data_IF_515643065707
#
_entry.id   IF_515643065707
#
_cell.length_a   1.000
_cell.length_b   1.000
_cell.length_c   1.000
_cell.angle_alpha   90.00
_cell.angle_beta   90.00
_cell.angle_gamma   90.00
#
_symmetry.space_group_name_H-M   'P 1'
#
loop_
_entity.id
_entity.type
_entity.pdbx_description
1 polymer ?
#
# COMPACT_ATOMS: atom_id res chain seq x y z
N UNK A 1 -33.10 -10.93 -4.27
CA UNK A 1 -32.80 -9.99 -3.27
C UNK A 1 -31.12 -10.14 -2.60
N UNK A 2 -30.82 -11.49 -2.21
CA UNK A 2 -29.53 -12.00 -1.82
C UNK A 2 -28.11 -11.42 -2.39
N UNK A 3 -27.92 -10.94 -3.69
CA UNK A 3 -26.91 -9.89 -4.73
C UNK A 3 -26.61 -8.68 -3.86
N UNK A 4 -27.78 -7.60 -3.58
CA UNK A 4 -28.21 -6.62 -2.38
C UNK A 4 -27.40 -6.43 -1.50
N UNK A 5 -27.86 -7.56 -0.97
CA UNK A 5 -27.93 -7.76 0.53
C UNK A 5 -26.06 -8.27 0.67
N UNK A 6 -25.70 -9.03 -0.25
CA UNK A 6 -23.91 -9.18 0.07
C UNK A 6 -23.18 -8.35 -0.57
N UNK A 7 -23.63 -7.36 -1.27
CA UNK A 7 -22.78 -6.23 -1.87
C UNK A 7 -23.15 -5.42 -0.62
N UNK A 8 -24.05 -4.86 -0.14
CA UNK A 8 -24.48 -3.98 1.19
C UNK A 8 -23.03 -4.47 1.96
N UNK A 9 -23.15 -5.94 2.82
CA UNK A 9 -22.17 -6.49 3.42
C UNK A 9 -20.85 -6.34 3.14
N UNK A 10 -20.23 -6.51 1.69
CA UNK A 10 -18.99 -6.32 1.37
C UNK A 10 -18.43 -5.11 1.50
N UNK A 11 -19.59 -3.88 0.88
CA UNK A 11 -18.79 -2.18 1.37
C UNK A 11 -18.66 -2.07 2.49
N UNK A 12 -19.80 -2.63 3.41
CA UNK A 12 -19.23 -1.80 4.54
C UNK A 12 -18.12 -2.42 5.15
N UNK A 13 -17.89 -4.04 5.10
CA UNK A 13 -16.60 -4.45 5.52
C UNK A 13 -15.59 -3.90 5.07
N UNK A 14 -15.28 -3.51 3.52
CA UNK A 14 -13.83 -2.73 2.79
C UNK A 14 -14.14 -1.58 3.64
N UNK A 15 -15.22 -0.60 4.04
CA UNK A 15 -15.02 0.61 4.64
C UNK A 15 -13.92 0.46 5.73
N UNK A 16 -15.20 0.15 7.37
CA UNK A 16 -14.22 -0.36 7.78
C UNK A 16 -12.87 -1.30 8.01
N UNK A 17 -12.50 -1.63 6.68
CA UNK A 17 -11.37 -2.02 6.91
C UNK A 17 -10.09 -0.95 6.30
N UNK A 18 -10.14 0.49 5.99
CA UNK A 18 -9.32 1.87 5.97
C UNK A 18 -9.62 2.49 7.43
N UNK A 19 -8.77 3.17 7.91
CA UNK A 19 -8.13 4.01 8.54
C UNK A 19 -9.47 5.55 8.16
N UNK A 20 -10.03 5.98 9.82
CA UNK A 20 -11.27 6.80 9.52
C UNK A 20 -11.29 8.29 8.44
N UNK A 21 -9.48 9.07 8.22
CA UNK A 21 -9.41 9.46 7.78
C UNK A 21 -9.81 9.09 5.93
N UNK A 22 -10.01 8.11 5.48
CA UNK A 22 -9.54 7.45 4.31
C UNK A 22 -11.57 7.11 4.41
N UNK A 23 -12.47 6.82 5.26
CA UNK A 23 -13.49 6.19 5.16
C UNK A 23 -14.90 7.11 4.70
N UNK A 24 -14.85 8.33 4.73
CA UNK A 24 -15.44 9.44 4.23
C UNK A 24 -14.92 9.57 2.89
N UNK A 25 -13.46 9.42 2.38
CA UNK A 25 -13.59 9.98 0.96
C UNK A 25 -14.13 8.96 0.23
N UNK A 26 -14.19 7.22 0.42
CA UNK A 26 -14.90 6.25 -0.03
C UNK A 26 -16.14 6.23 0.07
N UNK A 27 -16.71 6.78 0.92
CA UNK A 27 -17.70 6.89 1.10
C UNK A 27 -18.99 6.71 0.15
N UNK A 28 -18.54 7.37 -1.04
CA UNK A 28 -18.88 8.18 -1.77
C UNK A 28 -19.57 6.67 -3.05
N UNK A 29 -18.74 5.76 -2.81
CA UNK A 29 -18.77 4.70 -4.14
C UNK A 29 -20.13 3.37 -3.60
N UNK A 30 -21.58 3.06 -4.83
CA UNK A 30 -21.88 3.07 -4.32
C UNK A 30 -22.33 1.08 -4.17
N UNK A 31 -21.32 0.58 -4.75
CA UNK A 31 -21.18 -0.95 -4.81
C UNK A 31 -20.00 -1.46 -4.49
N UNK A 32 -19.82 -2.45 -4.30
CA UNK A 32 -18.46 -2.63 -3.10
C UNK A 32 -17.25 -2.89 -4.26
N UNK A 33 -17.82 -3.17 -5.95
CA UNK A 33 -16.84 -3.07 -6.76
C UNK A 33 -16.14 -2.09 -7.21
N UNK A 34 -17.01 -1.07 -7.25
CA UNK A 34 -16.45 0.34 -7.28
C UNK A 34 -15.46 0.67 -6.18
N UNK A 35 -16.67 0.53 -5.00
CA UNK A 35 -14.81 0.87 -3.69
C UNK A 35 -13.73 0.36 -4.11
N UNK A 36 -13.92 -1.11 -4.26
CA UNK A 36 -12.91 -1.92 -4.28
C UNK A 36 -11.71 -1.35 -5.56
N UNK A 37 -12.09 -1.14 -6.31
CA UNK A 37 -11.34 -0.69 -7.77
C UNK A 37 -10.89 0.53 -7.00
N UNK A 38 -11.65 1.65 -6.46
CA UNK A 38 -10.92 3.36 -6.21
C UNK A 38 -10.10 3.09 -4.90
N UNK A 39 -10.12 1.46 -3.93
CA UNK A 39 -9.10 1.51 -3.29
C UNK A 39 -7.78 0.86 -3.73
N UNK A 40 -7.99 -0.07 -4.84
CA UNK A 40 -6.29 -0.51 -5.36
C UNK A 40 -6.34 0.89 -6.34
N UNK A 41 -6.80 1.40 -7.00
CA UNK A 41 -6.39 2.35 -7.47
C UNK A 41 -5.67 3.53 -6.58
N UNK A 42 -5.93 3.58 -5.32
CA UNK A 42 -5.11 4.66 -4.55
C UNK A 42 -3.91 4.30 -3.90
N UNK A 43 -4.77 2.76 -3.30
CA UNK A 43 -3.73 2.55 -2.48
C UNK A 43 -2.62 1.14 -3.47
N UNK A 44 -3.32 0.47 -4.33
CA UNK A 44 -2.29 -0.54 -5.14
C UNK A 44 -0.99 -0.41 -5.59
N UNK A 45 -1.06 1.27 -5.70
CA UNK A 45 0.06 1.67 -6.55
C UNK A 45 0.37 1.74 -8.01
N UNK A 46 0.62 2.77 -8.96
CA UNK A 46 0.64 2.36 -10.15
C UNK A 46 1.84 1.71 -10.78
N UNK A 47 1.93 0.46 -11.85
CA UNK A 47 2.73 -0.17 -12.35
C UNK A 47 4.03 0.48 -12.21
N UNK A 48 4.01 1.99 -13.24
CA UNK A 48 5.17 2.96 -13.35
C UNK A 48 5.61 3.15 -11.73
N UNK A 49 5.00 3.32 -10.94
CA UNK A 49 5.45 3.94 -9.48
C UNK A 49 6.56 2.42 -8.59
N UNK A 50 5.85 1.63 -9.02
CA UNK A 50 6.29 0.39 -8.42
C UNK A 50 7.06 -0.03 -9.56
N UNK A 51 7.78 0.51 -10.32
CA UNK A 51 8.87 0.09 -11.51
C UNK A 51 10.06 1.30 -10.89
N UNK A 52 9.59 2.27 -10.68
CA UNK A 52 10.40 3.29 -9.97
C UNK A 52 11.04 3.53 -8.77
N UNK A 53 10.55 2.64 -8.24
CA UNK A 53 10.61 2.74 -6.70
C UNK A 53 11.37 1.57 -6.39
N UNK A 54 10.99 0.25 -7.25
CA UNK A 54 12.13 -1.13 -6.90
C UNK A 54 13.34 -0.30 -7.54
N UNK A 55 13.30 0.34 -8.83
CA UNK A 55 14.44 0.46 -9.35
C UNK A 55 15.68 1.71 -8.54
N UNK A 56 14.49 2.80 -7.74
CA UNK A 56 15.69 3.52 -7.14
C UNK A 56 16.34 2.43 -5.41
N UNK A 57 15.48 1.82 -5.22
CA UNK A 57 16.27 0.32 -4.28
C UNK A 57 17.14 -0.08 -4.59
N UNK A 58 17.15 -0.66 -5.90
CA UNK A 58 18.27 -1.42 -6.71
C UNK A 58 19.69 -0.06 -6.43
N UNK A 59 18.96 1.40 -7.12
CA UNK A 59 20.10 2.22 -7.05
C UNK A 59 20.45 2.41 -5.81
N UNK A 60 19.81 2.49 -4.82
CA UNK A 60 20.37 2.42 -3.17
C UNK A 60 21.29 1.32 -2.27
N UNK A 61 20.92 0.28 -3.01
CA UNK A 61 21.34 -1.31 -2.61
C UNK A 61 23.12 -1.39 -3.22
N UNK A 62 23.03 -0.45 -4.48
CA UNK A 62 24.40 -1.05 -5.33
C UNK A 62 24.99 0.28 -5.09
N UNK A 63 24.63 1.45 -4.33
CA UNK A 63 25.69 2.81 -3.47
C UNK A 63 25.94 2.60 -2.47
N UNK A 64 25.18 1.52 -1.48
CA UNK A 64 25.34 0.93 -0.12
C UNK A 64 26.62 0.16 0.23
N UNK A 65 27.47 0.60 1.26
CA UNK A 65 28.29 0.78 1.61
C UNK A 65 28.50 0.69 3.18
N UNK A 66 29.13 -0.38 3.91
CA UNK A 66 29.06 -0.09 5.44
C UNK A 66 30.44 1.09 6.01
N UNK A 67 30.00 1.62 7.15
CA UNK A 67 31.09 2.79 7.50
C UNK A 67 32.03 1.98 8.23
N UNK A 68 32.83 2.48 8.04
CA UNK A 68 34.07 1.57 8.91
C UNK A 68 33.57 1.78 10.37
N UNK A 69 33.43 2.54 11.06
CA UNK A 69 32.87 2.34 12.35
C UNK A 69 31.61 1.47 12.83
N UNK A 70 30.93 1.27 11.91
CA UNK A 70 29.38 0.61 11.78
C UNK A 70 29.76 -0.93 12.83
N UNK A 71 28.66 -1.44 13.31
CA UNK A 71 28.32 -2.40 13.67
C UNK A 71 27.91 -3.50 12.68
N UNK A 72 28.24 -4.49 12.60
CA UNK A 72 27.20 -5.76 11.80
C UNK A 72 25.86 -5.11 12.07
N UNK A 73 25.21 -5.51 13.15
CA UNK A 73 23.89 -5.10 13.58
C UNK A 73 23.63 -3.46 12.74
N UNK A 74 23.88 -2.72 12.99
CA UNK A 74 23.91 -1.31 12.72
C UNK A 74 23.83 -1.31 11.37
N UNK A 75 24.86 -1.79 10.45
CA UNK A 75 24.68 -2.25 9.00
C UNK A 75 23.70 -2.83 8.05
N UNK A 76 22.89 -3.98 9.25
CA UNK A 76 22.09 -4.87 9.02
C UNK A 76 20.83 -4.00 9.14
N UNK A 77 20.05 -3.00 10.48
CA UNK A 77 19.29 -2.18 10.06
C UNK A 77 18.75 -1.21 9.31
N UNK A 78 20.14 -0.45 8.65
CA UNK A 78 20.56 0.48 7.21
C UNK A 78 19.97 -0.33 6.12
N UNK A 79 20.57 -1.56 6.27
CA UNK A 79 19.98 -2.46 4.67
C UNK A 79 18.34 -2.79 4.66
N UNK A 80 17.83 -3.18 6.00
CA UNK A 80 16.43 -3.55 6.28
C UNK A 80 15.63 -1.98 5.61
N UNK A 81 15.99 -1.12 5.89
CA UNK A 81 15.45 0.12 5.37
C UNK A 81 15.37 0.39 3.86
N UNK A 82 16.22 -0.47 3.16
CA UNK A 82 16.24 -0.22 1.73
C UNK A 82 15.26 -1.36 1.24
#
# INVERSE_FOLDING_TARGET
MQRKKNDVKARTILLLSLPDEHQLRFSKYKTAKELWAAILKTFGGNEATKKRKKNLLKQQYGNFKAEGSETLEQTFNRLQVI
#
